data_IF_386693399327
#
_entry.id   IF_386693399327
#
_cell.length_a   1.000
_cell.length_b   1.000
_cell.length_c   1.000
_cell.angle_alpha   90.00
_cell.angle_beta   90.00
_cell.angle_gamma   90.00
#
_symmetry.space_group_name_H-M   'P 1'
#
loop_
_entity.id
_entity.type
_entity.pdbx_description
1 polymer ?
#
# COMPACT_ATOMS: atom_id res chain seq x y z
N UNK A 1 4.03 67.80 41.47
CA UNK A 1 3.45 66.85 40.84
C UNK A 1 1.78 66.49 41.62
N UNK A 2 1.09 66.51 42.04
CA UNK A 2 0.45 66.00 42.72
C UNK A 2 -0.92 64.52 42.25
N UNK A 3 -0.06 63.28 42.36
CA UNK A 3 -0.16 61.95 41.95
C UNK A 3 -1.53 61.92 42.11
N UNK A 4 -3.01 62.49 41.56
CA UNK A 4 -4.18 62.26 42.19
C UNK A 4 -4.69 61.01 42.03
N UNK A 5 -4.57 60.14 41.22
CA UNK A 5 -5.12 59.27 41.15
C UNK A 5 -3.71 57.78 40.90
N UNK A 6 -4.39 56.39 40.95
CA UNK A 6 -3.41 55.53 41.31
C UNK A 6 -3.28 54.90 39.98
N UNK A 7 -4.17 55.26 38.74
CA UNK A 7 -3.48 55.41 37.25
C UNK A 7 -2.47 56.06 36.85
N UNK A 8 -2.43 57.04 37.22
CA UNK A 8 -1.39 58.43 36.75
C UNK A 8 -0.25 57.86 38.16
N UNK A 9 -0.43 56.98 38.95
CA UNK A 9 0.78 56.35 39.87
C UNK A 9 1.39 54.63 38.79
N UNK A 10 0.67 54.26 38.18
CA UNK A 10 1.30 53.45 37.68
C UNK A 10 2.02 53.75 36.44
N UNK A 11 1.32 54.89 35.98
CA UNK A 11 1.96 55.39 34.30
C UNK A 11 2.98 56.03 34.88
N UNK A 12 3.99 56.60 35.89
CA UNK A 12 4.85 57.38 36.59
C UNK A 12 5.45 56.16 36.64
N UNK A 13 5.27 55.39 37.80
CA UNK A 13 6.35 54.27 38.10
C UNK A 13 6.48 53.10 37.42
N UNK A 14 5.97 52.75 36.38
CA UNK A 14 6.28 51.52 35.27
C UNK A 14 7.21 52.64 34.36
N UNK A 15 7.26 54.03 34.64
CA UNK A 15 9.04 54.07 33.47
C UNK A 15 9.96 53.51 33.85
N UNK A 16 10.62 52.66 33.38
CA UNK A 16 11.91 52.18 33.09
C UNK A 16 12.75 52.97 33.54
N UNK A 17 12.70 54.11 33.12
CA UNK A 17 13.45 55.68 33.65
C UNK A 17 13.34 56.45 34.19
N UNK A 18 12.87 56.02 35.28
CA UNK A 18 12.07 57.25 36.10
C UNK A 18 13.36 57.11 37.35
N UNK A 19 13.64 58.52 37.81
CA UNK A 19 14.54 59.12 38.83
C UNK A 19 13.98 59.21 40.16
N UNK A 20 13.53 58.55 40.73
CA UNK A 20 13.22 58.80 42.32
C UNK A 20 13.31 60.30 42.73
N UNK A 21 14.83 60.81 43.06
CA UNK A 21 14.84 62.47 43.00
C UNK A 21 14.43 62.96 42.62
N UNK A 22 14.05 63.39 40.92
CA UNK A 22 13.49 64.16 40.32
C UNK A 22 12.30 64.09 40.40
N UNK A 23 11.16 63.03 41.07
CA UNK A 23 9.92 62.95 41.78
C UNK A 23 9.77 63.89 42.75
N UNK A 24 10.83 63.79 44.17
CA UNK A 24 11.32 63.89 45.13
C UNK A 24 11.19 66.06 45.06
N UNK A 25 11.97 66.08 44.36
CA UNK A 25 12.29 67.53 43.95
C UNK A 25 11.34 68.44 43.66
N UNK A 26 10.25 67.95 42.69
CA UNK A 26 9.30 68.58 42.11
C UNK A 26 8.14 68.56 42.71
N UNK A 27 8.05 67.24 43.83
CA UNK A 27 6.80 67.22 44.48
C UNK A 27 6.90 67.86 46.09
N UNK A 28 7.78 68.36 46.68
CA UNK A 28 8.37 69.41 47.21
C UNK A 28 8.94 70.34 47.09
N UNK A 29 8.62 71.46 48.41
CA UNK A 29 8.68 72.74 47.95
C UNK A 29 10.36 72.73 48.02
N UNK A 30 11.10 73.93 47.43
CA UNK A 30 12.56 74.27 47.62
C UNK A 30 12.45 74.70 49.22
N UNK A 31 13.90 74.08 49.91
CA UNK A 31 13.78 74.66 51.09
C UNK A 31 15.03 75.90 51.09
N UNK A 32 14.37 77.36 51.62
CA UNK A 32 15.09 78.49 51.69
C UNK A 32 15.45 79.47 52.70
N UNK A 33 14.44 78.91 53.07
CA UNK A 33 14.14 79.59 55.06
C UNK A 33 13.79 78.48 55.81
N UNK A 34 14.31 78.91 57.33
CA UNK A 34 13.97 78.35 58.29
C UNK A 34 12.32 77.76 58.62
N UNK A 35 11.78 79.03 58.48
CA UNK A 35 10.45 79.18 58.03
C UNK A 35 9.73 78.36 57.55
N UNK A 36 10.00 77.78 56.54
CA UNK A 36 9.41 76.65 55.63
C UNK A 36 9.20 74.95 55.82
N UNK A 37 10.10 75.09 56.91
CA UNK A 37 10.69 73.55 57.17
C UNK A 37 8.87 72.87 57.69
N UNK A 38 8.21 73.55 58.75
CA UNK A 38 6.88 73.38 58.70
C UNK A 38 5.77 72.71 57.45
N UNK A 39 6.22 73.61 56.42
CA UNK A 39 5.34 73.19 55.32
C UNK A 39 5.96 72.33 54.13
N UNK A 40 7.38 72.02 54.65
CA UNK A 40 7.39 71.00 53.84
C UNK A 40 7.18 69.73 54.70
N UNK A 41 7.59 70.06 55.79
CA UNK A 41 7.16 68.31 56.87
C UNK A 41 5.60 68.14 56.38
N UNK A 42 4.37 69.01 56.08
CA UNK A 42 3.40 68.66 55.93
C UNK A 42 2.95 68.25 54.53
N UNK A 43 3.93 68.80 53.19
CA UNK A 43 3.98 68.48 52.29
C UNK A 43 4.44 67.03 51.89
N UNK A 44 5.18 66.52 52.97
CA UNK A 44 6.35 65.13 52.72
C UNK A 44 5.28 64.14 52.96
N UNK A 45 4.56 64.63 54.44
CA UNK A 45 3.74 63.96 55.28
C UNK A 45 2.61 63.41 54.10
N UNK A 46 1.88 64.76 53.69
CA UNK A 46 1.16 64.11 52.42
C UNK A 46 0.93 63.19 51.34
N UNK A 47 2.45 63.74 50.76
CA UNK A 47 2.90 63.04 49.91
C UNK A 47 2.85 61.50 50.29
N UNK A 48 3.38 61.26 51.36
CA UNK A 48 4.21 59.83 51.77
C UNK A 48 2.00 59.43 51.88
N UNK A 49 1.29 59.34 52.97
CA UNK A 49 0.29 58.97 52.53
C UNK A 49 -0.37 59.01 51.36
N UNK A 50 -0.13 59.99 50.85
CA UNK A 50 -0.65 59.58 49.22
C UNK A 50 -0.14 58.09 48.41
N UNK A 51 1.13 58.25 48.54
CA UNK A 51 1.72 56.74 48.05
C UNK A 51 1.45 55.64 48.63
N UNK A 52 1.50 55.68 50.44
CA UNK A 52 1.05 54.41 50.72
C UNK A 52 -0.69 54.10 50.42
N UNK A 53 -1.20 55.35 50.58
CA UNK A 53 -2.88 54.88 50.27
C UNK A 53 -2.43 53.84 48.07
N UNK A 54 -1.93 54.29 47.36
CA UNK A 54 -2.00 53.88 46.03
C UNK A 54 -1.18 53.05 46.17
N UNK A 55 0.01 52.88 46.58
CA UNK A 55 0.54 51.33 47.10
C UNK A 55 -0.32 50.09 47.42
N UNK A 56 -1.35 50.54 48.92
CA UNK A 56 -1.70 49.48 49.10
C UNK A 56 -3.11 49.09 47.76
N UNK A 57 -3.49 50.36 47.26
CA UNK A 57 -4.40 50.18 46.32
C UNK A 57 -4.18 49.16 45.22
N UNK A 58 -2.79 49.32 44.17
CA UNK A 58 -1.95 48.85 43.64
C UNK A 58 -1.73 46.89 44.24
N UNK A 59 -1.38 47.25 45.33
CA UNK A 59 -1.91 45.59 45.69
C UNK A 59 -3.16 45.07 45.90
N UNK A 60 -4.22 45.36 46.17
CA UNK A 60 -5.49 44.86 46.18
C UNK A 60 -5.75 44.72 44.64
N UNK A 61 -5.33 45.10 43.89
CA UNK A 61 -5.51 45.09 42.50
C UNK A 61 -4.70 43.86 41.57
N UNK A 62 -3.52 44.06 42.47
CA UNK A 62 -2.87 42.48 41.84
C UNK A 62 -3.18 41.72 42.48
N UNK A 63 -3.69 41.61 43.88
CA UNK A 63 -4.15 40.50 44.48
C UNK A 63 -4.88 39.89 43.53
N UNK A 64 -6.33 41.01 43.26
CA UNK A 64 -7.83 40.92 42.40
C UNK A 64 -7.33 40.06 41.38
N UNK A 65 -6.08 40.47 40.04
CA UNK A 65 -6.00 40.32 38.84
C UNK A 65 -5.13 39.08 39.36
N UNK A 66 -4.66 38.61 39.82
CA UNK A 66 -4.55 37.11 40.61
C UNK A 66 -5.13 36.40 41.14
N UNK A 67 -6.26 36.41 41.66
CA UNK A 67 -6.93 35.54 41.82
C UNK A 67 -7.69 35.01 40.96
N UNK A 68 -8.38 36.38 39.44
CA UNK A 68 -9.01 36.23 38.64
C UNK A 68 -8.28 35.26 37.49
N UNK A 69 -7.05 34.97 37.25
CA UNK A 69 -6.08 34.69 36.66
C UNK A 69 -5.73 33.30 36.79
N UNK A 70 -5.83 33.13 38.40
CA UNK A 70 -6.07 31.58 38.72
C UNK A 70 -6.76 30.76 39.21
N UNK A 71 -8.17 31.69 38.96
CA UNK A 71 -9.77 31.03 38.22
C UNK A 71 -10.11 30.99 36.79
N UNK A 72 -9.48 31.88 36.39
CA UNK A 72 -9.21 31.34 34.80
C UNK A 72 -8.45 30.90 34.22
N UNK A 73 -7.31 30.15 34.74
CA UNK A 73 -6.46 28.84 34.29
C UNK A 73 -7.59 27.91 34.67
N UNK A 74 -7.98 27.68 36.67
CA UNK A 74 -8.80 26.69 36.77
C UNK A 74 -9.73 26.21 35.28
N UNK A 75 -10.75 27.32 35.35
CA UNK A 75 -11.84 27.45 34.06
C UNK A 75 -11.04 26.67 33.07
N UNK A 76 -10.07 27.14 32.25
CA UNK A 76 -9.59 26.52 30.86
C UNK A 76 -9.09 25.66 31.28
N UNK A 77 -8.69 25.31 32.27
CA UNK A 77 -8.42 23.40 32.47
C UNK A 77 -9.34 22.93 32.14
N UNK A 78 -10.13 22.65 33.34
CA UNK A 78 -11.45 22.46 33.20
C UNK A 78 -11.96 21.87 31.78
N UNK A 79 -12.59 23.18 31.29
CA UNK A 79 -12.96 23.02 29.53
C UNK A 79 -11.83 22.57 28.96
N UNK A 80 -10.81 22.40 28.95
CA UNK A 80 -9.70 21.41 27.99
C UNK A 80 -9.93 20.13 28.03
N UNK A 81 -9.79 19.85 29.38
CA UNK A 81 -10.06 18.10 30.34
C UNK A 81 -11.62 17.52 29.40
N UNK A 82 -13.06 18.39 29.42
CA UNK A 82 -13.64 18.49 29.26
C UNK A 82 -13.84 18.28 27.57
N UNK A 83 -13.32 19.05 26.93
CA UNK A 83 -13.14 18.95 25.14
C UNK A 83 -12.14 17.69 24.88
N UNK A 84 -11.12 17.09 25.53
CA UNK A 84 -10.08 16.00 25.22
C UNK A 84 -11.22 14.70 25.88
N UNK A 85 -12.66 14.88 26.21
CA UNK A 85 -13.21 13.57 26.62
C UNK A 85 -14.15 13.78 25.62
N UNK A 86 -14.76 15.03 25.21
CA UNK A 86 -15.41 14.84 24.19
C UNK A 86 -15.00 14.66 22.88
N UNK A 87 -14.13 15.33 22.47
CA UNK A 87 -13.06 14.32 21.40
C UNK A 87 -12.92 12.99 21.70
N UNK A 88 -12.66 12.48 22.85
CA UNK A 88 -12.39 10.98 22.96
C UNK A 88 -13.45 10.02 22.66
N UNK A 89 -14.46 10.50 23.00
CA UNK A 89 -15.52 10.31 22.46
C UNK A 89 -16.19 9.98 21.53
N UNK A 90 -16.19 10.72 20.59
CA UNK A 90 -16.00 11.44 19.38
C UNK A 90 -15.48 10.36 18.51
N UNK A 91 -14.39 9.67 18.62
CA UNK A 91 -13.27 9.10 18.12
C UNK A 91 -14.04 8.01 18.29
N UNK A 92 -14.33 7.30 19.52
CA UNK A 92 -15.14 5.70 19.56
C UNK A 92 -16.40 5.80 18.44
N UNK A 93 -16.95 7.02 19.13
CA UNK A 93 -18.05 6.84 17.90
C UNK A 93 -18.32 7.03 16.17
N UNK A 94 -16.82 7.41 15.93
CA UNK A 94 -16.33 7.23 14.52
C UNK A 94 -16.06 5.81 14.11
N UNK A 95 -15.33 5.49 15.03
CA UNK A 95 -14.42 4.27 14.94
C UNK A 95 -15.70 3.02 14.72
N UNK A 96 -16.41 3.04 15.66
CA UNK A 96 -18.17 2.15 15.68
C UNK A 96 -18.49 2.39 14.52
N UNK A 97 -18.86 3.73 13.87
CA UNK A 97 -19.44 3.79 12.62
C UNK A 97 -18.97 3.12 11.41
N UNK A 98 -17.48 3.52 11.09
CA UNK A 98 -17.13 2.73 10.20
C UNK A 98 -16.41 1.31 10.17
N UNK A 99 -16.43 0.82 11.41
CA UNK A 99 -16.80 -0.91 11.91
C UNK A 99 -17.98 -1.00 11.34
N UNK A 100 -19.18 -0.39 12.03
CA UNK A 100 -20.64 -1.01 11.13
C UNK A 100 -20.57 -0.61 9.74
N UNK A 101 -20.00 0.29 9.20
CA UNK A 101 -20.12 0.74 7.78
C UNK A 101 -19.64 -0.52 6.73
N UNK A 102 -18.43 -1.01 7.58
CA UNK A 102 -17.31 -2.02 6.63
C UNK A 102 -18.27 -3.58 7.21
N UNK A 103 -19.13 -3.87 8.37
CA UNK A 103 -19.65 -4.84 8.38
C UNK A 103 -20.92 -4.78 7.24
N UNK A 104 -22.21 -3.44 7.49
CA UNK A 104 -22.85 -3.56 5.88
C UNK A 104 -21.85 -3.62 4.83
N UNK A 105 -20.53 -3.27 4.21
CA UNK A 105 -20.27 -3.53 3.19
C UNK A 105 -19.79 -5.05 3.01
N UNK A 106 -19.15 -5.37 3.69
CA UNK A 106 -19.18 -7.14 3.61
C UNK A 106 -19.87 -7.20 3.40
N UNK A 107 -20.72 -7.55 4.50
CA UNK A 107 -22.22 -8.39 4.45
C UNK A 107 -23.22 -8.05 2.84
N UNK A 108 -22.78 -6.76 2.08
CA UNK A 108 -23.50 -6.66 0.72
C UNK A 108 -22.69 -6.87 -0.12
N UNK A 109 -21.24 -7.19 -0.04
CA UNK A 109 -20.53 -7.60 -1.16
C UNK A 109 -20.81 -9.20 -0.98
N UNK A 110 -20.91 -9.89 0.01
CA UNK A 110 -21.21 -11.81 0.43
C UNK A 110 -22.89 -11.50 -0.18
N UNK A 111 -23.74 -10.55 -0.09
CA UNK A 111 -25.18 -10.88 -0.73
C UNK A 111 -25.17 -10.87 -2.22
N UNK A 112 -24.23 -9.64 -2.47
CA UNK A 112 -24.00 -9.36 -3.89
C UNK A 112 -23.90 -10.78 -5.47
N UNK A 113 -25.10 -11.27 -5.13
CA UNK A 113 -25.22 -12.83 -6.69
C UNK A 113 -24.88 -12.55 -7.55
N UNK A 114 -25.29 -10.87 -8.13
CA UNK A 114 -25.10 -10.47 -9.10
C UNK A 114 -23.18 -10.04 -9.66
N UNK A 115 -22.80 -9.94 -8.39
CA UNK A 115 -20.91 -10.35 -9.03
C UNK A 115 -20.56 -11.56 -8.77
N UNK A 116 -21.00 -12.29 -8.25
CA UNK A 116 -21.11 -13.60 -8.40
C UNK A 116 -21.67 -14.44 -9.85
N UNK A 117 -22.57 -13.37 -10.39
CA UNK A 117 -22.88 -14.04 -11.63
C UNK A 117 -22.51 -13.75 -12.89
N UNK A 118 -21.85 -12.46 -12.52
CA UNK A 118 -20.87 -11.79 -13.82
C UNK A 118 -19.76 -12.46 -13.56
N UNK A 119 -19.08 -12.69 -12.77
CA UNK A 119 -17.85 -14.14 -13.02
C UNK A 119 -18.32 -14.98 -13.35
N UNK A 120 -19.40 -15.53 -13.17
CA UNK A 120 -19.79 -16.92 -13.97
C UNK A 120 -20.56 -17.09 -15.37
N UNK A 121 -21.10 -15.45 -15.73
CA UNK A 121 -20.73 -15.03 -17.04
C UNK A 121 -19.54 -15.28 -18.07
N UNK A 122 -18.83 -14.31 -16.90
CA UNK A 122 -17.28 -13.52 -17.42
C UNK A 122 -16.76 -14.83 -17.84
N UNK A 123 -16.32 -16.27 -17.07
CA UNK A 123 -15.73 -17.67 -17.31
C UNK A 123 -16.82 -18.46 -18.73
N UNK A 124 -18.09 -18.32 -18.69
CA UNK A 124 -18.83 -18.86 -19.80
C UNK A 124 -18.05 -18.25 -21.49
N UNK A 125 -18.53 -16.11 -21.15
CA UNK A 125 -17.87 -16.07 -22.70
C UNK A 125 -16.41 -16.12 -22.70
N UNK A 126 -15.52 -16.30 -21.54
CA UNK A 126 -14.36 -16.67 -21.99
C UNK A 126 -13.93 -17.97 -22.54
N UNK A 127 -14.90 -19.13 -22.45
CA UNK A 127 -15.26 -20.59 -23.26
C UNK A 127 -15.96 -20.55 -23.96
N UNK A 128 -16.25 -19.43 -24.21
CA UNK A 128 -17.26 -19.09 -25.74
C UNK A 128 -16.73 -18.98 -26.53
N UNK A 129 -15.57 -17.74 -26.34
CA UNK A 129 -14.26 -17.69 -27.64
C UNK A 129 -13.90 -18.62 -27.68
N UNK A 130 -12.91 -19.12 -26.69
CA UNK A 130 -11.75 -20.26 -26.85
C UNK A 130 -12.31 -21.49 -27.70
N UNK A 131 -13.91 -21.63 -27.99
CA UNK A 131 -14.71 -22.30 -28.20
C UNK A 131 -14.62 -21.63 -30.16
N UNK A 132 -15.08 -20.74 -30.11
CA UNK A 132 -14.96 -20.03 -31.39
C UNK A 132 -13.70 -20.39 -32.10
N UNK A 133 -12.87 -19.68 -31.34
CA UNK A 133 -11.29 -20.15 -31.55
C UNK A 133 -11.08 -21.31 -32.90
N UNK A 134 -11.07 -22.69 -31.80
CA UNK A 134 -10.94 -24.20 -32.37
C UNK A 134 -11.82 -24.42 -33.72
N UNK A 135 -13.02 -23.69 -33.52
CA UNK A 135 -14.13 -23.93 -34.34
C UNK A 135 -13.63 -23.15 -35.90
N UNK A 136 -12.89 -21.83 -35.45
CA UNK A 136 -12.03 -21.30 -36.82
C UNK A 136 -11.05 -22.00 -37.27
N UNK A 137 -10.78 -22.30 -36.44
CA UNK A 137 -9.46 -23.37 -37.38
C UNK A 137 -9.91 -24.64 -37.75
N UNK A 138 -10.91 -24.93 -37.06
CA UNK A 138 -11.68 -26.07 -37.90
C UNK A 138 -11.96 -25.70 -39.24
N UNK A 139 -12.66 -24.52 -39.35
CA UNK A 139 -13.07 -24.70 -40.60
C UNK A 139 -12.64 -24.21 -41.47
N UNK A 140 -10.86 -23.54 -41.29
CA UNK A 140 -9.79 -23.58 -42.14
C UNK A 140 -9.28 -24.68 -42.09
N UNK A 141 -9.48 -26.00 -41.80
CA UNK A 141 -9.04 -26.97 -41.45
C UNK A 141 -8.75 -27.47 -43.38
N UNK A 142 -7.52 -27.54 -43.91
CA UNK A 142 -7.49 -28.09 -45.48
C UNK A 142 -6.10 -28.56 -45.46
N UNK A 143 -6.42 -29.94 -46.18
CA UNK A 143 -5.72 -31.14 -46.49
C UNK A 143 -4.21 -30.48 -47.31
N UNK A 144 -4.85 -30.34 -48.05
CA UNK A 144 -3.40 -29.47 -49.10
C UNK A 144 -2.63 -28.59 -48.60
N UNK A 145 -3.10 -27.42 -47.83
CA UNK A 145 -2.34 -26.28 -46.94
C UNK A 145 -1.67 -27.28 -45.83
N UNK A 146 -1.81 -28.15 -45.24
CA UNK A 146 -1.52 -28.78 -44.21
C UNK A 146 -0.19 -29.78 -44.76
N UNK A 147 -0.44 -30.40 -45.97
CA UNK A 147 0.43 -31.34 -46.20
C UNK A 147 1.95 -30.22 -47.29
N UNK A 148 1.09 -29.33 -47.77
CA UNK A 148 2.45 -28.48 -48.43
C UNK A 148 3.15 -27.76 -47.40
N UNK A 149 2.48 -27.15 -46.13
CA UNK A 149 3.04 -26.50 -45.34
C UNK A 149 4.85 -27.60 -44.29
N UNK A 150 3.67 -28.98 -44.12
CA UNK A 150 4.50 -29.92 -43.68
C UNK A 150 5.89 -30.10 -44.24
N UNK A 151 5.67 -30.71 -45.90
CA UNK A 151 6.69 -30.83 -47.00
C UNK A 151 7.86 -29.49 -47.39
N UNK A 152 7.15 -28.14 -46.99
CA UNK A 152 8.05 -27.04 -46.45
C UNK A 152 8.87 -27.08 -45.21
N UNK A 153 8.28 -27.70 -44.24
CA UNK A 153 9.35 -27.58 -43.35
C UNK A 153 10.43 -28.98 -43.30
N UNK A 154 9.91 -29.55 -43.73
CA UNK A 154 10.79 -30.75 -44.22
C UNK A 154 11.91 -30.60 -44.74
N UNK A 155 11.80 -30.34 -46.38
CA UNK A 155 12.45 -28.98 -47.02
C UNK A 155 13.66 -28.32 -46.20
N UNK A 156 13.09 -27.55 -45.10
CA UNK A 156 13.61 -26.80 -44.55
C UNK A 156 14.23 -27.41 -43.27
N UNK A 157 14.45 -28.54 -43.01
CA UNK A 157 15.09 -29.47 -42.07
C UNK A 157 15.18 -29.20 -40.74
N UNK A 158 14.07 -29.00 -40.56
CA UNK A 158 13.36 -28.86 -39.37
C UNK A 158 12.53 -29.42 -38.71
N UNK A 159 12.95 -30.67 -38.55
CA UNK A 159 12.05 -32.02 -38.34
C UNK A 159 11.55 -31.84 -36.73
N UNK A 160 12.01 -31.59 -36.02
CA UNK A 160 11.28 -30.98 -34.37
C UNK A 160 9.63 -30.15 -34.87
N UNK A 161 9.97 -28.77 -35.54
CA UNK A 161 8.73 -28.38 -35.90
C UNK A 161 7.69 -28.80 -36.70
N UNK A 162 8.43 -30.09 -37.62
CA UNK A 162 7.17 -30.71 -38.41
C UNK A 162 6.44 -31.60 -37.61
N UNK A 163 7.29 -32.27 -36.53
CA UNK A 163 6.61 -32.99 -35.77
C UNK A 163 5.35 -32.46 -34.74
N UNK A 164 5.80 -31.31 -34.10
CA UNK A 164 4.79 -30.61 -33.65
C UNK A 164 3.68 -29.82 -34.05
N UNK A 165 3.87 -29.53 -35.70
CA UNK A 165 2.92 -29.40 -36.57
C UNK A 165 2.13 -30.45 -36.63
N UNK A 166 2.60 -32.14 -36.84
CA UNK A 166 1.64 -33.21 -36.70
C UNK A 166 0.56 -33.38 -35.48
N UNK A 167 1.42 -33.34 -35.04
CA UNK A 167 0.91 -33.44 -33.01
C UNK A 167 -0.33 -32.32 -32.97
N UNK A 168 -0.27 -30.83 -33.38
CA UNK A 168 -1.24 -29.76 -33.48
C UNK A 168 -2.64 -30.21 -34.38
N UNK A 169 -2.06 -30.74 -35.05
CA UNK A 169 -3.07 -31.24 -36.48
C UNK A 169 -4.23 -32.22 -35.96
N UNK A 170 -2.96 -33.31 -34.89
CA UNK A 170 -4.02 -34.49 -34.51
C UNK A 170 -4.89 -33.87 -33.52
N UNK A 171 -4.19 -32.91 -32.47
CA UNK A 171 -4.84 -32.69 -31.52
C UNK A 171 -6.58 -31.86 -32.42
N UNK A 172 -6.29 -31.02 -32.97
CA UNK A 172 -7.66 -30.28 -33.87
C UNK A 172 -8.23 -31.49 -34.44
N UNK A 173 -7.80 -32.20 -34.80
CA UNK A 173 -8.69 -33.76 -35.63
C UNK A 173 -9.81 -34.36 -34.24
N UNK A 174 -9.45 -34.06 -33.05
CA UNK A 174 -10.14 -34.70 -31.99
C UNK A 174 -11.63 -33.74 -31.81
N UNK A 175 -12.04 -32.73 -32.72
CA UNK A 175 -13.40 -31.68 -32.27
C UNK A 175 -13.96 -32.80 -33.14
N UNK A 176 -13.88 -33.35 -34.51
CA UNK A 176 -14.71 -34.02 -35.35
C UNK A 176 -14.67 -35.74 -34.69
N UNK A 177 -14.16 -36.05 -33.49
CA UNK A 177 -14.17 -37.63 -32.68
C UNK A 177 -15.69 -37.80 -32.68
N UNK A 178 -16.60 -39.00 -33.20
CA UNK A 178 -18.08 -39.05 -33.62
C UNK A 178 -18.47 -38.85 -34.55
N UNK A 179 -17.79 -37.94 -35.46
CA UNK A 179 -18.69 -37.64 -37.27
C UNK A 179 -18.00 -38.44 -37.81
N UNK A 180 -18.73 -38.67 -38.85
CA UNK A 180 -18.35 -39.44 -40.01
C UNK A 180 -16.60 -38.93 -40.73
N UNK A 181 -16.44 -37.86 -40.85
CA UNK A 181 -15.04 -37.09 -41.38
C UNK A 181 -13.86 -37.67 -40.33
N UNK A 182 -14.15 -38.25 -39.31
CA UNK A 182 -12.78 -38.30 -38.08
C UNK A 182 -11.68 -39.08 -38.17
N UNK A 183 -12.84 -40.34 -39.18
CA UNK A 183 -12.12 -41.45 -39.54
C UNK A 183 -10.85 -40.97 -40.67
N UNK A 184 -11.64 -40.34 -41.77
CA UNK A 184 -10.61 -40.13 -42.80
C UNK A 184 -9.54 -39.36 -42.36
N UNK A 185 -9.76 -38.11 -41.62
CA UNK A 185 -9.18 -36.91 -41.41
C UNK A 185 -7.64 -37.87 -39.90
N UNK A 186 -8.38 -38.56 -39.35
CA UNK A 186 -7.24 -39.54 -38.42
C UNK A 186 -6.08 -40.26 -39.77
N UNK A 187 -6.71 -41.08 -40.32
CA UNK A 187 -5.56 -41.83 -41.16
C UNK A 187 -5.18 -40.90 -42.16
N UNK A 188 -5.69 -39.44 -42.67
CA UNK A 188 -4.71 -38.37 -43.09
C UNK A 188 -3.57 -38.13 -42.34
N UNK A 189 -3.95 -37.31 -40.76
CA UNK A 189 -2.69 -36.97 -39.91
C UNK A 189 -1.63 -38.24 -39.76
N UNK A 190 -2.56 -39.64 -39.88
CA UNK A 190 -1.71 -40.73 -39.68
C UNK A 190 -0.43 -40.79 -41.27
N UNK A 191 -0.56 -40.83 -41.82
CA UNK A 191 -0.11 -40.11 -43.29
C UNK A 191 0.97 -39.39 -43.34
N UNK A 192 0.39 -38.20 -42.49
CA UNK A 192 1.48 -37.45 -42.19
C UNK A 192 3.18 -37.49 -41.50
N UNK A 193 2.20 -38.53 -40.42
CA UNK A 193 3.47 -39.25 -39.27
C UNK A 193 4.08 -40.00 -40.13
N UNK A 194 3.91 -40.34 -41.06
CA UNK A 194 4.84 -41.74 -41.62
C UNK A 194 5.53 -40.87 -42.77
N UNK A 195 5.34 -39.93 -43.08
CA UNK A 195 6.14 -39.29 -44.01
C UNK A 195 6.97 -38.13 -43.46
N UNK A 196 6.96 -37.98 -41.69
CA UNK A 196 7.60 -37.80 -41.22
C UNK A 196 8.78 -38.00 -40.40
N UNK A 197 7.95 -39.45 -39.90
CA UNK A 197 9.28 -40.71 -40.02
C UNK A 197 9.65 -41.80 -40.86
N UNK A 198 9.51 -41.32 -42.20
CA UNK A 198 10.30 -42.10 -43.86
C UNK A 198 11.77 -40.82 -43.71
N UNK A 199 10.66 -39.20 -43.62
CA UNK A 199 12.22 -38.27 -44.01
C UNK A 199 13.64 -38.24 -42.55
N UNK A 200 12.58 -38.46 -41.34
CA UNK A 200 13.06 -38.92 -40.34
C UNK A 200 14.78 -39.63 -40.87
N UNK A 201 14.28 -41.27 -41.25
CA UNK A 201 14.72 -42.30 -41.65
C UNK A 201 15.77 -42.00 -42.63
N UNK A 202 15.47 -41.39 -43.70
CA UNK A 202 16.15 -40.89 -44.35
C UNK A 202 17.16 -40.02 -44.21
N UNK A 203 17.10 -39.13 -43.84
CA UNK A 203 18.38 -38.06 -43.07
C UNK A 203 18.97 -39.32 -41.68
N UNK A 204 18.63 -40.12 -41.19
CA UNK A 204 19.73 -41.29 -40.24
C UNK A 204 20.23 -42.26 -41.00
N UNK A 205 20.47 -42.50 -42.60
CA UNK A 205 21.30 -43.22 -42.77
C UNK A 205 22.41 -42.28 -44.26
N UNK A 206 24.09 -42.83 -43.52
CA UNK A 206 24.49 -43.33 -44.56
C UNK A 206 25.68 -44.39 -44.04
N UNK A 207 25.85 -45.70 -45.00
CA UNK A 207 26.94 -46.42 -44.82
C UNK A 207 27.99 -46.94 -43.47
N UNK A 208 27.37 -48.31 -43.81
CA UNK A 208 28.39 -49.61 -43.76
C UNK A 208 27.62 -50.52 -43.67
N UNK A 209 28.25 -51.73 -44.06
CA UNK A 209 27.50 -52.47 -44.53
C UNK A 209 28.98 -54.30 -43.66
N UNK A 210 28.04 -55.35 -43.49
CA UNK A 210 28.65 -56.84 -42.96
C UNK A 210 28.97 -57.09 -41.77
N UNK A 211 27.97 -58.57 -41.77
CA UNK A 211 28.55 -59.58 -41.32
C UNK A 211 28.79 -60.24 -39.50
N UNK A 212 28.03 -61.16 -39.36
CA UNK A 212 28.31 -62.51 -39.24
C UNK A 212 29.38 -63.15 -37.79
N UNK A 213 28.23 -62.68 -36.52
CA UNK A 213 28.19 -64.45 -36.20
C UNK A 213 29.08 -65.20 -34.93
N UNK A 214 28.33 -65.05 -33.96
CA UNK A 214 28.43 -66.26 -33.47
C UNK A 214 28.67 -65.96 -31.85
N UNK A 215 27.58 -67.48 -31.35
CA UNK A 215 27.75 -67.74 -29.85
C UNK A 215 27.57 -67.59 -28.72
N UNK A 216 26.01 -68.01 -28.03
CA UNK A 216 26.48 -68.87 -26.76
C UNK A 216 26.53 -68.57 -25.79
N UNK A 217 25.26 -68.23 -24.88
CA UNK A 217 25.27 -68.81 -23.26
C UNK A 217 26.00 -67.88 -22.17
N UNK A 218 25.89 -68.20 -20.96
CA UNK A 218 24.90 -67.51 -20.05
C UNK A 218 25.71 -67.32 -18.71
N UNK A 219 24.70 -65.87 -17.88
CA UNK A 219 24.73 -66.14 -16.61
C UNK A 219 26.25 -65.51 -15.51
N UNK A 220 26.09 -64.24 -15.54
CA UNK A 220 26.99 -63.76 -14.24
C UNK A 220 26.25 -62.67 -13.13
N UNK A 221 25.56 -63.00 -11.86
CA UNK A 221 25.86 -62.23 -10.91
C UNK A 221 26.39 -61.07 -10.71
N UNK A 222 25.49 -59.98 -9.65
CA UNK A 222 25.97 -59.65 -8.93
C UNK A 222 26.40 -57.95 -8.92
N UNK A 223 25.53 -57.33 -8.50
CA UNK A 223 25.14 -55.56 -8.01
C UNK A 223 27.00 -55.16 -7.73
N UNK A 224 27.03 -53.90 -6.91
CA UNK A 224 26.63 -52.61 -6.96
C UNK A 224 27.44 -51.40 -7.31
N UNK A 225 26.70 -50.43 -7.42
CA UNK A 225 26.51 -48.82 -7.69
C UNK A 225 27.76 -47.96 -7.89
N UNK A 226 27.93 -46.60 -7.76
CA UNK A 226 27.40 -45.71 -7.41
C UNK A 226 26.57 -44.33 -8.25
N UNK A 227 25.89 -43.63 -7.56
CA UNK A 227 25.50 -42.57 -8.20
C UNK A 227 25.15 -41.93 -9.44
N UNK A 228 24.14 -41.01 -9.09
CA UNK A 228 23.55 -39.73 -10.00
C UNK A 228 22.24 -39.96 -10.68
N UNK A 229 21.16 -39.04 -11.18
CA UNK A 229 20.62 -37.86 -10.25
C UNK A 229 19.84 -37.58 -10.75
N UNK A 230 18.54 -36.97 -9.86
CA UNK A 230 17.33 -36.17 -10.72
C UNK A 230 16.32 -37.02 -10.83
N UNK A 231 15.15 -37.57 -10.12
CA UNK A 231 13.93 -37.24 -10.27
C UNK A 231 13.60 -36.55 -8.98
N UNK A 232 12.36 -35.68 -9.70
CA UNK A 232 11.52 -34.83 -8.58
C UNK A 232 11.84 -33.37 -8.08
N UNK A 233 12.15 -32.51 -8.84
CA UNK A 233 11.18 -31.12 -8.45
C UNK A 233 9.98 -30.59 -9.39
N UNK A 234 8.90 -31.27 -8.98
CA UNK A 234 7.64 -31.30 -9.00
C UNK A 234 7.18 -30.17 -8.56
N UNK A 235 7.33 -29.15 -7.91
CA UNK A 235 7.03 -28.09 -6.57
C UNK A 235 8.06 -26.84 -6.95
N UNK A 236 8.77 -26.18 -8.25
CA UNK A 236 10.06 -25.20 -8.30
C UNK A 236 9.09 -23.72 -8.69
N UNK A 237 7.73 -23.35 -8.33
CA UNK A 237 7.54 -22.02 -8.89
C UNK A 237 6.17 -21.44 -7.90
N UNK A 238 5.87 -22.09 -6.84
CA UNK A 238 4.99 -21.42 -6.19
C UNK A 238 5.79 -20.75 -4.70
N UNK A 239 7.06 -21.62 -4.18
CA UNK A 239 7.65 -21.39 -3.04
C UNK A 239 8.57 -20.46 -2.99
N UNK A 240 9.34 -19.67 -4.04
CA UNK A 240 10.32 -18.82 -4.10
C UNK A 240 9.33 -16.88 -4.38
N UNK A 241 8.12 -16.96 -4.33
CA UNK A 241 7.30 -16.02 -4.15
C UNK A 241 7.15 -15.69 -2.67
N UNK A 242 7.22 -16.69 -1.39
CA UNK A 242 6.52 -16.63 -0.51
C UNK A 242 7.73 -15.97 0.87
N UNK A 243 9.13 -15.94 -0.11
CA UNK A 243 10.28 -15.45 0.95
C UNK A 243 10.62 -14.38 0.43
N UNK A 244 9.35 -12.76 -0.19
CA UNK A 244 10.17 -11.78 -0.95
C UNK A 244 8.76 -10.53 -0.56
N UNK A 245 7.99 -11.47 0.65
CA UNK A 245 6.85 -9.97 0.77
C UNK A 245 6.22 -10.81 2.52
N UNK A 246 7.27 -10.46 3.56
CA UNK A 246 6.52 -10.81 5.01
C UNK A 246 7.29 -10.33 6.02
N UNK A 247 7.62 -9.38 7.01
CA UNK A 247 8.61 -9.09 8.31
C UNK A 247 9.60 -8.94 8.07
#
# INVERSE_FOLDING_TARGET
>A
MDITTSQQAIEVFSDPDLVPHNLIENALPKYESPTQLQELHSSASRLLSQLDNHSQDLTLQLEALTAELMRASKKIHYEIELMRSDVSTLIEDMDKVSAQNMKELTHSAQNNTAVDELNKLAKAKKRMEQVQQVFAEAKAFDEAKITSHLIQLLDGGNMSAAQDYVLQTRALCQIWKGTLLYSSRIKFVESLQRQVDVAKKTQAVPETATNSESSADPSRQSSPNPNSDKRADYYGLIGSLQRRMGY
#
